data_IF_465029190499
#
_entry.id   IF_465029190499
#
_cell.length_a   1.000
_cell.length_b   1.000
_cell.length_c   1.000
_cell.angle_alpha   90.00
_cell.angle_beta   90.00
_cell.angle_gamma   90.00
#
_symmetry.space_group_name_H-M   'P 1'
#
loop_
_entity.id
_entity.type
_entity.pdbx_description
1 polymer ?
#
# COMPACT_ATOMS: atom_id res chain seq x y z
N UNK A 1 46.50 55.66 33.75
CA UNK A 1 47.74 55.16 32.37
C UNK A 1 47.20 53.45 31.23
N UNK A 2 47.51 53.46 30.71
CA UNK A 2 47.83 52.52 30.18
C UNK A 2 46.32 51.87 29.75
N UNK A 3 45.92 51.47 28.66
CA UNK A 3 45.70 50.90 27.72
C UNK A 3 44.68 49.85 27.27
N UNK A 4 43.56 50.12 26.23
CA UNK A 4 43.80 49.39 25.05
C UNK A 4 44.73 48.02 24.58
N UNK A 5 43.46 47.73 24.48
CA UNK A 5 43.45 46.00 23.59
C UNK A 5 42.49 45.07 24.25
N UNK A 6 41.20 44.83 23.56
CA UNK A 6 41.33 43.96 22.15
C UNK A 6 39.96 44.11 21.97
N UNK A 7 40.45 44.67 20.60
CA UNK A 7 39.00 44.50 19.38
C UNK A 7 39.69 43.32 19.10
N UNK A 8 38.93 42.17 18.42
CA UNK A 8 38.55 40.76 17.59
C UNK A 8 37.79 40.04 18.26
N UNK A 9 36.97 40.02 18.08
CA UNK A 9 36.20 38.56 18.25
C UNK A 9 34.99 38.86 16.54
N UNK A 10 35.60 37.94 15.72
CA UNK A 10 35.05 37.59 14.45
C UNK A 10 34.07 37.02 14.75
N UNK A 11 33.28 37.67 14.45
CA UNK A 11 31.54 36.63 13.92
C UNK A 11 32.44 35.71 12.71
N UNK A 12 32.42 34.50 13.26
CA UNK A 12 32.33 33.27 12.88
C UNK A 12 30.44 33.03 13.00
N UNK A 13 29.75 33.55 11.81
CA UNK A 13 28.73 32.91 11.50
C UNK A 13 28.78 31.55 10.97
N UNK A 14 28.59 30.82 11.83
CA UNK A 14 28.73 29.25 11.15
C UNK A 14 27.00 28.79 10.48
N UNK A 15 26.63 29.34 9.02
CA UNK A 15 25.34 29.18 8.93
C UNK A 15 25.59 27.82 8.45
N UNK A 16 24.41 27.42 9.27
CA UNK A 16 23.95 25.53 8.99
C UNK A 16 22.91 25.94 8.24
N UNK A 17 23.47 25.08 7.21
CA UNK A 17 22.81 25.28 5.48
C UNK A 17 21.60 23.97 5.75
N UNK A 18 20.48 23.91 6.47
CA UNK A 18 19.76 23.05 6.65
C UNK A 18 19.06 22.37 4.76
N UNK A 19 20.11 21.55 4.84
CA UNK A 19 19.61 21.02 3.24
C UNK A 19 17.97 20.17 4.13
N UNK A 20 16.88 21.27 3.62
CA UNK A 20 15.39 20.45 3.58
C UNK A 20 15.09 19.34 2.08
N UNK A 21 15.99 18.01 2.36
CA UNK A 21 15.50 17.53 1.50
C UNK A 21 13.96 17.43 1.58
N UNK A 22 13.47 17.91 0.63
CA UNK A 22 12.18 17.57 0.08
C UNK A 22 12.00 16.62 -0.57
N UNK A 23 11.75 15.16 -0.19
CA UNK A 23 11.12 14.29 -1.16
C UNK A 23 9.58 14.74 -1.27
N UNK A 24 9.44 14.66 -2.92
CA UNK A 24 8.12 14.63 -3.87
C UNK A 24 7.34 13.41 -3.40
N UNK A 25 6.57 13.32 -1.87
CA UNK A 25 5.56 12.30 -1.86
C UNK A 25 4.69 12.41 -3.15
N UNK A 26 5.11 11.86 -4.50
CA UNK A 26 4.20 11.82 -5.62
C UNK A 26 3.28 10.24 -5.18
N UNK A 27 2.21 10.99 -4.38
CA UNK A 27 1.47 10.01 -4.04
C UNK A 27 0.40 10.27 -5.58
N UNK A 28 0.57 9.15 -6.17
CA UNK A 28 -0.03 9.48 -8.07
C UNK A 28 -1.35 8.67 -7.36
N UNK A 29 -2.26 9.55 -7.05
CA UNK A 29 -3.52 9.28 -7.09
C UNK A 29 -3.63 8.80 -8.12
N UNK A 30 -3.90 6.91 -8.09
CA UNK A 30 -4.85 6.49 -9.34
C UNK A 30 -5.78 7.01 -9.32
N UNK A 31 -6.10 7.76 -11.07
CA UNK A 31 -7.24 8.06 -11.07
C UNK A 31 -8.32 6.65 -11.58
N UNK A 32 -9.14 6.46 -10.11
CA UNK A 32 -10.27 5.47 -10.36
C UNK A 32 -11.34 6.11 -11.41
N UNK A 33 -10.75 5.81 -12.93
CA UNK A 33 -11.90 6.33 -14.01
C UNK A 33 -13.46 6.13 -13.20
N UNK A 34 -14.20 7.00 -14.19
CA UNK A 34 -15.38 6.41 -13.83
C UNK A 34 -16.11 5.21 -14.05
N UNK A 35 -15.67 4.74 -15.01
CA UNK A 35 -15.73 3.60 -15.55
C UNK A 35 -15.34 2.03 -14.56
N UNK A 36 -14.76 2.24 -13.37
CA UNK A 36 -14.20 1.56 -12.53
C UNK A 36 -15.50 0.66 -11.87
N UNK A 37 -15.21 -0.45 -11.76
CA UNK A 37 -14.64 -2.17 -12.28
C UNK A 37 -15.29 -1.87 -14.22
N UNK A 38 -14.74 -2.14 -14.81
CA UNK A 38 -14.73 -2.50 -16.38
C UNK A 38 -14.04 -3.25 -16.83
N UNK A 39 -13.67 -4.32 -16.08
CA UNK A 39 -12.88 -6.18 -15.97
C UNK A 39 -13.05 -7.14 -14.94
N UNK A 40 -13.01 -8.38 -15.09
CA UNK A 40 -13.19 -8.69 -13.71
C UNK A 40 -11.84 -8.37 -12.93
N UNK A 41 -12.44 -8.88 -11.79
CA UNK A 41 -11.57 -8.43 -10.69
C UNK A 41 -11.16 -9.85 -9.93
N UNK A 42 -9.92 -9.99 -9.58
CA UNK A 42 -9.77 -10.98 -8.87
C UNK A 42 -9.30 -10.83 -7.44
N UNK A 43 -9.86 -11.90 -6.68
CA UNK A 43 -9.96 -11.93 -5.05
C UNK A 43 -9.10 -12.87 -4.53
N UNK A 44 -7.74 -12.82 -4.46
CA UNK A 44 -6.43 -13.40 -3.81
C UNK A 44 -7.37 -14.25 -2.31
N UNK A 45 -7.47 -14.95 -1.75
CA UNK A 45 -7.50 -15.68 -0.60
C UNK A 45 -6.70 -16.49 0.21
N UNK A 46 -5.74 -16.14 1.01
CA UNK A 46 -4.79 -16.58 2.04
C UNK A 46 -5.37 -17.78 2.68
N UNK A 47 -6.35 -18.98 2.06
CA UNK A 47 -6.64 -20.17 2.52
C UNK A 47 -6.81 -20.97 1.52
N UNK A 48 -6.62 -22.74 2.05
CA UNK A 48 -6.91 -23.21 1.17
C UNK A 48 -9.00 -22.96 0.58
N UNK A 49 -8.89 -23.71 -0.53
CA UNK A 49 -10.43 -24.19 -0.74
C UNK A 49 -11.48 -24.81 -0.04
N UNK A 50 -12.28 -24.27 -0.44
CA UNK A 50 -13.63 -25.57 0.98
C UNK A 50 -13.38 -24.98 2.25
N UNK A 51 -12.00 -23.97 3.17
CA UNK A 51 -12.40 -23.73 3.88
C UNK A 51 -13.70 -22.56 4.64
N UNK A 52 -13.55 -22.21 5.84
CA UNK A 52 -14.49 -21.04 6.31
C UNK A 52 -13.90 -19.80 5.67
N UNK A 53 -13.03 -19.26 5.33
CA UNK A 53 -12.24 -18.11 4.52
C UNK A 53 -12.94 -18.21 2.91
N UNK A 54 -12.68 -19.20 2.59
CA UNK A 54 -13.15 -19.30 1.19
C UNK A 54 -14.49 -19.58 1.30
N UNK A 55 -15.41 -20.33 2.40
CA UNK A 55 -16.68 -19.76 1.85
C UNK A 55 -17.38 -17.90 2.19
N UNK A 56 -16.97 -17.17 2.76
CA UNK A 56 -17.09 -16.29 3.26
C UNK A 56 -16.71 -15.33 1.71
N UNK A 57 -14.95 -15.98 1.15
CA UNK A 57 -14.83 -15.26 -0.17
C UNK A 57 -15.42 -14.95 -1.25
N UNK A 58 -16.36 -16.17 -1.31
CA UNK A 58 -17.29 -16.51 -2.62
C UNK A 58 -18.37 -16.15 -2.29
N UNK A 59 -19.21 -15.50 -1.42
CA UNK A 59 -20.59 -14.89 -1.06
C UNK A 59 -20.37 -13.73 -0.83
N UNK A 60 -19.01 -12.54 -0.57
CA UNK A 60 -18.39 -11.44 -0.79
C UNK A 60 -17.95 -11.48 -2.10
N UNK A 61 -17.72 -12.00 -2.92
CA UNK A 61 -17.68 -12.05 -4.78
C UNK A 61 -18.77 -12.24 -5.51
N UNK A 62 -19.43 -13.03 -4.88
CA UNK A 62 -21.14 -12.95 -5.70
C UNK A 62 -21.22 -11.70 -5.34
N UNK A 63 -21.81 -11.13 -4.09
CA UNK A 63 -22.44 -9.46 -3.65
C UNK A 63 -21.82 -8.35 -4.47
N UNK A 64 -20.54 -8.90 -4.46
CA UNK A 64 -19.65 -7.62 -5.38
C UNK A 64 -19.87 -7.32 -6.96
N UNK A 65 -20.37 -8.75 -6.82
CA UNK A 65 -19.94 -9.21 -8.47
C UNK A 65 -21.39 -8.41 -8.77
N UNK A 66 -22.74 -8.27 -8.14
CA UNK A 66 -23.82 -8.53 -8.51
C UNK A 66 -23.88 -6.79 -8.78
N UNK A 67 -23.15 -6.32 -7.74
CA UNK A 67 -23.39 -4.59 -7.10
C UNK A 67 -22.54 -3.83 -8.48
N UNK A 68 -21.70 -4.88 -8.76
CA UNK A 68 -20.84 -3.79 -9.82
C UNK A 68 -20.61 -4.26 -11.25
N UNK A 69 -21.60 -5.43 -11.32
CA UNK A 69 -22.00 -6.06 -12.97
C UNK A 69 -20.33 -6.67 -13.65
N UNK A 70 -19.37 -6.57 -12.80
CA UNK A 70 -18.02 -7.77 -12.74
C UNK A 70 -18.05 -9.18 -12.28
N UNK A 71 -17.05 -10.01 -12.92
CA UNK A 71 -17.20 -11.25 -12.27
C UNK A 71 -15.54 -10.71 -10.79
N UNK A 72 -15.79 -11.62 -10.15
CA UNK A 72 -14.67 -11.80 -8.63
C UNK A 72 -14.50 -13.09 -9.04
N UNK A 73 -13.16 -12.89 -9.58
CA UNK A 73 -12.45 -14.28 -9.26
C UNK A 73 -11.72 -14.64 -8.52
N UNK A 74 -12.31 -15.78 -7.85
CA UNK A 74 -11.42 -16.06 -6.66
C UNK A 74 -10.04 -17.21 -6.80
N UNK A 75 -8.71 -17.00 -6.01
CA UNK A 75 -7.78 -17.51 -6.49
C UNK A 75 -7.15 -17.52 -4.86
N UNK A 76 -7.52 -18.97 -4.86
CA UNK A 76 -6.73 -19.40 -3.37
C UNK A 76 -5.18 -19.78 -2.94
N UNK A 77 -4.76 -18.75 -2.04
CA UNK A 77 -2.97 -18.57 -2.25
C UNK A 77 -2.92 -19.48 -0.95
N UNK A 78 -3.35 -20.21 -0.84
CA UNK A 78 -3.14 -20.87 0.92
C UNK A 78 -1.72 -21.58 1.23
N UNK A 79 -1.49 -21.32 2.60
CA UNK A 79 0.23 -21.75 2.77
C UNK A 79 1.43 -20.63 3.21
N UNK A 80 2.18 -21.18 4.12
CA UNK A 80 3.19 -20.32 5.22
C UNK A 80 2.05 -19.40 6.26
N UNK A 81 1.02 -20.12 7.04
CA UNK A 81 0.57 -18.93 7.54
C UNK A 81 -0.14 -17.78 6.82
N UNK A 82 -0.58 -18.07 5.66
CA UNK A 82 -1.18 -16.57 4.97
C UNK A 82 -0.46 -15.83 3.98
N UNK A 83 0.84 -16.46 4.43
CA UNK A 83 1.99 -15.19 3.77
C UNK A 83 2.27 -15.26 2.62
N UNK A 84 1.84 -16.05 1.52
CA UNK A 84 1.95 -16.48 0.66
C UNK A 84 0.67 -16.02 -0.28
N UNK A 85 -0.55 -15.28 0.24
CA UNK A 85 -1.66 -14.97 -0.53
C UNK A 85 -1.35 -13.45 -0.26
N UNK A 86 -0.72 -13.11 1.24
CA UNK A 86 -0.28 -11.80 1.52
C UNK A 86 0.82 -11.31 0.37
N UNK A 87 2.00 -12.00 0.25
CA UNK A 87 3.13 -11.80 -0.75
C UNK A 87 2.26 -11.82 -2.02
N UNK A 88 1.32 -12.06 -2.52
CA UNK A 88 0.94 -12.29 -3.99
C UNK A 88 -0.23 -11.08 -4.41
N UNK A 89 -0.65 -10.66 -3.13
CA UNK A 89 -1.54 -9.34 -3.11
C UNK A 89 -0.27 -7.78 -3.22
N UNK A 90 0.38 -7.86 -2.76
CA UNK A 90 1.43 -6.84 -2.17
C UNK A 90 2.76 -6.87 -3.89
N UNK A 91 2.86 -7.88 -4.55
CA UNK A 91 3.30 -8.14 -5.82
C UNK A 91 2.42 -7.91 -7.21
N UNK A 92 0.73 -7.36 -6.41
CA UNK A 92 0.25 -7.23 -7.60
C UNK A 92 0.26 -5.58 -8.40
N UNK A 93 -0.17 -5.43 -9.42
CA UNK A 93 -0.43 -3.84 -10.09
C UNK A 93 -1.14 -3.02 -9.08
N UNK A 94 -1.14 -1.80 -8.66
CA UNK A 94 -1.73 -1.07 -8.12
C UNK A 94 -2.80 -0.66 -8.90
N UNK A 95 -3.54 -0.97 -9.36
CA UNK A 95 -4.56 -1.10 -10.29
C UNK A 95 -5.71 -1.06 -9.65
N UNK A 96 -6.02 -1.46 -8.31
CA UNK A 96 -7.40 -1.83 -8.02
C UNK A 96 -8.35 -3.42 -8.04
N UNK A 97 -7.42 -3.98 -9.20
CA UNK A 97 -7.55 -5.15 -9.58
C UNK A 97 -8.01 -6.45 -9.02
N UNK A 98 -6.78 -6.36 -8.29
CA UNK A 98 -6.35 -7.61 -7.44
C UNK A 98 -6.61 -7.03 -5.80
N UNK A 99 -7.56 -7.97 -5.15
CA UNK A 99 -7.74 -7.37 -3.61
C UNK A 99 -8.13 -8.84 -3.11
N UNK A 100 -6.71 -8.55 -1.68
CA UNK A 100 -6.58 -9.80 -1.02
C UNK A 100 -8.02 -9.71 0.18
N UNK A 101 -7.95 -10.84 0.64
CA UNK A 101 -8.53 -11.50 2.02
C UNK A 101 -7.83 -12.25 2.41
N UNK A 102 -6.48 -11.65 3.22
CA UNK A 102 -5.56 -12.22 4.21
C UNK A 102 -6.06 -12.60 5.57
N UNK A 103 -5.88 -13.71 5.90
CA UNK A 103 -5.72 -14.18 7.22
C UNK A 103 -4.50 -14.77 7.64
N UNK A 104 -4.32 -14.16 8.61
CA UNK A 104 -2.95 -14.28 8.94
C UNK A 104 -3.04 -15.16 10.14
N UNK A 105 -1.97 -16.56 10.31
CA UNK A 105 -2.66 -17.26 11.99
C UNK A 105 -0.42 -16.82 12.45
N UNK A 106 -0.51 -15.96 13.19
CA UNK A 106 0.54 -16.72 14.23
C UNK A 106 0.49 -17.86 15.37
#
# INVERSE_FOLDING_TARGET
>A
MVMKIFRFWGLSALTVAACTISYPAAAQAVKVGADFPNRPLRLVVSAAPGGSSDGAARVIAQRLGDKWGQQIVIDNRGGAGGILGAGTVAQALPDGYTIGMVSLRF
#
